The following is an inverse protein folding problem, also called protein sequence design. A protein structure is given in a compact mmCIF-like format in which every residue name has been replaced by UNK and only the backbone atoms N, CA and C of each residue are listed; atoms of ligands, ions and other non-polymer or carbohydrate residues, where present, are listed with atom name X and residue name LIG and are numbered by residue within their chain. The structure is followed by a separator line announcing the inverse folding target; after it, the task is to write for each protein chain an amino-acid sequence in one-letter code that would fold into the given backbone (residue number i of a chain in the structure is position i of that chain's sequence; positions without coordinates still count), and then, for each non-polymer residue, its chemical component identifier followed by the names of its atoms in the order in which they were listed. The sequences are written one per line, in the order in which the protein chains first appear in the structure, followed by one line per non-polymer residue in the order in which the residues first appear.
data_IF_253829828636
#
_entry.id   IF_253829828636
#
_cell.length_a   1.000
_cell.length_b   1.000
_cell.length_c   1.000
_cell.angle_alpha   90.00
_cell.angle_beta   90.00
_cell.angle_gamma   90.00
#
_symmetry.space_group_name_H-M   'P 1'
#
loop_
_entity.id
_entity.type
_entity.pdbx_description
1 polymer ?
#
# COMPACT_ATOMS: atom_id res chain seq x y z
N UNK A 1 10.97 18.47 0.41
CA UNK A 1 9.48 18.19 0.58
C UNK A 1 8.68 19.02 1.89
N UNK A 2 7.59 20.25 1.07
CA UNK A 2 7.31 20.75 2.94
C UNK A 2 6.58 19.77 3.62
N UNK A 3 6.14 20.53 5.09
CA UNK A 3 5.54 19.87 6.22
C UNK A 3 4.20 19.28 5.32
N UNK A 4 3.62 20.18 4.99
CA UNK A 4 1.98 19.50 4.12
C UNK A 4 2.44 18.16 3.09
N UNK A 5 3.24 18.76 2.44
CA UNK A 5 3.67 17.35 1.42
C UNK A 5 3.95 16.21 2.31
N UNK A 6 4.74 16.09 3.33
CA UNK A 6 5.42 14.83 4.44
C UNK A 6 3.83 14.41 4.92
N UNK A 7 3.06 15.11 5.31
CA UNK A 7 1.85 14.74 6.05
C UNK A 7 0.85 14.07 5.12
N UNK A 8 0.90 14.88 4.01
CA UNK A 8 -0.11 13.75 2.74
C UNK A 8 0.40 12.51 2.59
N UNK A 9 1.79 12.72 2.21
CA UNK A 9 2.11 11.24 1.57
C UNK A 9 2.15 9.99 3.10
N UNK A 10 2.31 10.89 4.44
CA UNK A 10 2.09 9.96 5.61
C UNK A 10 0.57 9.57 5.97
N UNK A 11 -0.31 9.85 5.42
CA UNK A 11 -1.88 10.05 5.41
C UNK A 11 -2.15 9.04 3.91
N UNK A 12 -1.68 8.87 2.89
CA UNK A 12 -1.57 7.86 2.16
C UNK A 12 -1.09 6.98 2.22
N UNK A 13 0.52 6.91 2.86
CA UNK A 13 0.66 5.34 3.03
C UNK A 13 0.24 4.95 4.32
N UNK A 14 -0.44 5.44 5.09
CA UNK A 14 -1.24 4.65 6.15
C UNK A 14 -2.91 4.38 5.31
N UNK A 15 -3.38 4.76 4.15
CA UNK A 15 -4.43 4.46 3.55
C UNK A 15 -4.06 3.42 2.89
N UNK A 16 -2.71 3.24 2.08
CA UNK A 16 -2.43 2.29 1.35
C UNK A 16 -2.32 0.40 2.38
N UNK A 17 -1.32 1.07 3.16
CA UNK A 17 -1.37 0.08 4.20
C UNK A 17 -2.68 -0.89 4.67
N UNK A 18 -3.63 0.17 4.86
CA UNK A 18 -4.85 -0.68 5.53
C UNK A 18 -5.60 -0.96 4.35
N UNK A 19 -5.74 -0.78 3.19
CA UNK A 19 -6.16 -1.36 2.31
C UNK A 19 -5.51 -2.65 1.90
N UNK A 20 -4.44 -2.44 1.92
CA UNK A 20 -3.44 -3.98 1.55
C UNK A 20 -4.16 -4.92 2.70
N UNK A 21 -3.80 -4.74 4.11
CA UNK A 21 -4.18 -5.27 4.89
C UNK A 21 -5.38 -6.07 5.03
N UNK A 22 -6.27 -5.26 4.61
CA UNK A 22 -8.03 -5.57 4.24
C UNK A 22 -8.20 -6.49 3.68
N UNK A 23 -7.30 -6.27 2.17
CA UNK A 23 -7.12 -7.07 1.16
C UNK A 23 -6.81 -8.20 1.48
N UNK A 24 -5.68 -8.09 2.58
CA UNK A 24 -4.94 -9.66 2.78
C UNK A 24 -5.75 -10.89 4.10
N UNK A 25 -6.60 -9.56 4.33
CA UNK A 25 -7.79 -10.23 5.36
C UNK A 25 -9.01 -10.75 4.45
N UNK A 26 -9.01 -10.72 2.97
CA UNK A 26 -9.98 -11.16 2.57
C UNK A 26 -9.41 -12.15 1.39
N UNK A 27 -7.97 -12.74 1.71
CA UNK A 27 -7.64 -13.81 0.89
C UNK A 27 -8.14 -15.12 1.67
N UNK A 28 -8.77 -15.84 0.00
CA UNK A 28 -9.31 -16.44 0.33
C UNK A 28 -7.79 -18.05 0.43
N UNK A 29 -7.92 -19.18 1.22
CA UNK A 29 -6.71 -19.40 1.80
C UNK A 29 -6.48 -20.69 0.49
N UNK A 30 -7.46 -21.04 -0.23
CA UNK A 30 -7.39 -21.72 -1.64
C UNK A 30 -7.53 -21.45 -2.47
N UNK A 31 -7.84 -20.08 -3.44
CA UNK A 31 -8.67 -19.60 -4.55
C UNK A 31 -8.00 -18.56 -4.42
N UNK A 32 -6.55 -18.18 -4.43
CA UNK A 32 -6.35 -16.39 -4.41
C UNK A 32 -6.40 -16.30 -5.94
N UNK A 33 -7.05 -15.77 -6.08
CA UNK A 33 -6.94 -15.20 -7.66
C UNK A 33 -5.61 -14.42 -7.95
N UNK A 34 -5.64 -14.49 -9.07
CA UNK A 34 -4.12 -13.78 -9.93
C UNK A 34 -4.27 -12.49 -9.80
N UNK A 35 -5.44 -11.73 -9.94
CA UNK A 35 -5.98 -10.10 -10.07
C UNK A 35 -5.63 -9.68 -8.59
N UNK A 36 -6.02 -11.01 -7.25
CA UNK A 36 -6.17 -10.08 -6.28
C UNK A 36 -4.24 -10.42 -5.98
N UNK A 37 -3.67 -11.18 -6.12
CA UNK A 37 -1.78 -10.63 -6.08
C UNK A 37 -1.80 -9.90 -6.64
N UNK A 38 -2.16 -9.58 -8.01
CA UNK A 38 -1.36 -8.42 -8.74
C UNK A 38 -1.93 -6.72 -8.41
N UNK A 39 -2.82 -6.72 -7.95
CA UNK A 39 -3.74 -5.86 -6.50
C UNK A 39 -2.57 -5.99 -5.68
N UNK A 40 -2.16 -6.74 -5.02
CA UNK A 40 -1.52 -6.67 -3.80
C UNK A 40 0.02 -6.20 -4.12
N UNK A 41 0.43 -7.15 -4.84
CA UNK A 41 2.01 -6.13 -6.05
C UNK A 41 1.96 -4.56 -5.98
N UNK A 42 0.45 -4.46 -6.74
CA UNK A 42 0.98 -3.05 -6.82
C UNK A 42 0.47 -2.04 -5.69
N UNK A 43 -0.35 -2.63 -4.62
CA UNK A 43 -0.07 -1.69 -3.38
C UNK A 43 0.76 -2.18 -2.81
N UNK A 44 1.44 -3.18 -2.67
CA UNK A 44 3.19 -2.50 -1.88
C UNK A 44 4.23 -2.11 -3.00
N UNK A 45 3.90 -2.07 -3.82
CA UNK A 45 5.16 -1.51 -4.97
C UNK A 45 5.21 0.31 -4.37
N UNK A 46 3.30 0.93 -4.69
CA UNK A 46 3.19 2.44 -4.18
C UNK A 46 3.85 2.35 -2.84
N UNK A 47 3.42 1.59 -1.79
CA UNK A 47 3.75 1.79 -0.42
C UNK A 47 5.52 1.98 -0.52
N UNK A 48 6.24 0.97 -0.97
CA UNK A 48 7.27 1.46 -1.27
C UNK A 48 8.02 2.27 -2.05
N UNK A 49 7.82 2.41 -2.61
CA UNK A 49 7.57 4.33 -3.54
C UNK A 49 7.58 4.94 -2.40
N UNK A 50 6.33 5.32 -1.86
CA UNK A 50 6.52 6.42 -0.64
C UNK A 50 7.15 6.37 0.64
N UNK A 51 7.58 5.25 0.83
CA UNK A 51 8.09 4.86 1.75
C UNK A 51 9.56 5.48 1.37
N UNK A 52 10.44 5.28 0.16
CA UNK A 52 11.39 5.81 0.16
C UNK A 52 11.86 7.34 -0.29
N UNK A 53 10.51 7.99 -1.23
CA UNK A 53 10.40 9.82 -0.87
C UNK A 53 10.27 10.07 0.69
N UNK A 54 9.58 9.57 1.47
CA UNK A 54 9.44 10.28 2.82
C UNK A 54 11.06 9.78 3.39
N UNK A 55 11.60 9.05 2.89
CA UNK A 55 13.34 8.52 3.30
C UNK A 55 14.13 9.62 2.66
N UNK A 56 14.22 9.79 1.93
CA UNK A 56 15.15 10.72 0.77
C UNK A 56 14.55 12.26 1.11
#
# INVERSE_FOLDING_TARGET
MDDNQRRMHEHNLLRLQKELDDLRSRWPAHSVKPEMVNQREELEEEIADLRKRLKE
#
